data_IF_136947111068
#
_entry.id   IF_136947111068
#
_cell.length_a   1.000
_cell.length_b   1.000
_cell.length_c   1.000
_cell.angle_alpha   90.00
_cell.angle_beta   90.00
_cell.angle_gamma   90.00
#
_symmetry.space_group_name_H-M   'P 1'
#
loop_
_entity.id
_entity.type
_entity.pdbx_description
1 polymer ?
#
# COMPACT_ATOMS: atom_id res chain seq x y z
N UNK A 1 -41.56 11.78 -35.89
CA UNK A 1 -40.99 11.38 -34.70
C UNK A 1 -41.44 11.71 -33.25
N UNK A 2 -42.57 10.33 -33.34
CA UNK A 2 -43.04 10.56 -31.46
C UNK A 2 -42.11 10.24 -30.14
N UNK A 3 -41.72 11.41 -29.60
CA UNK A 3 -41.29 11.60 -28.56
C UNK A 3 -42.01 10.80 -27.79
N UNK A 4 -40.73 9.73 -27.09
CA UNK A 4 -41.01 8.69 -26.17
C UNK A 4 -40.57 9.47 -24.71
N UNK A 5 -41.86 9.98 -23.93
CA UNK A 5 -41.76 10.23 -22.46
C UNK A 5 -40.76 9.13 -21.41
N UNK A 6 -40.00 9.96 -20.87
CA UNK A 6 -39.25 9.08 -19.64
C UNK A 6 -40.38 8.85 -18.34
N UNK A 7 -40.23 7.22 -18.24
CA UNK A 7 -41.72 7.39 -17.22
C UNK A 7 -40.63 8.13 -15.75
N UNK A 8 -41.41 9.25 -15.33
CA UNK A 8 -40.96 10.06 -13.96
C UNK A 8 -42.10 9.07 -13.00
N UNK A 9 -41.37 7.74 -12.20
CA UNK A 9 -41.58 7.56 -10.58
C UNK A 9 -41.15 6.25 -10.35
N UNK A 10 -39.76 6.56 -9.53
CA UNK A 10 -39.13 5.81 -8.82
C UNK A 10 -39.03 6.68 -7.34
N UNK A 11 -40.54 6.53 -6.80
CA UNK A 11 -40.15 6.37 -4.93
C UNK A 11 -40.66 4.64 -4.79
N UNK A 12 -39.43 4.52 -3.96
CA UNK A 12 -39.43 3.28 -3.22
C UNK A 12 -38.26 3.63 -2.17
N UNK A 13 -38.44 3.35 -1.38
CA UNK A 13 -37.49 3.56 -0.08
C UNK A 13 -36.51 2.57 -0.25
N UNK A 14 -34.99 2.33 -0.75
CA UNK A 14 -33.94 1.47 -0.31
C UNK A 14 -34.02 0.67 0.73
N UNK A 15 -34.34 -0.62 -0.02
CA UNK A 15 -34.04 -2.08 0.76
C UNK A 15 -32.44 -1.59 1.34
N UNK A 16 -31.74 -2.41 2.59
CA UNK A 16 -30.72 -2.85 2.73
C UNK A 16 -29.74 -3.13 2.01
N UNK A 17 -30.11 -4.24 1.16
CA UNK A 17 -29.89 -4.85 0.14
C UNK A 17 -29.34 -3.64 -1.00
N UNK A 18 -29.86 -2.61 -1.86
CA UNK A 18 -29.76 -1.91 -2.34
C UNK A 18 -28.72 -1.14 -1.85
N UNK A 19 -28.71 -0.18 -0.61
CA UNK A 19 -27.81 0.49 0.04
C UNK A 19 -26.66 -0.14 -0.24
N UNK A 20 -26.14 -1.40 0.02
CA UNK A 20 -25.18 -2.05 0.24
C UNK A 20 -24.44 -2.36 -1.36
N UNK A 21 -25.68 -2.43 -2.30
CA UNK A 21 -25.16 -2.33 -3.78
C UNK A 21 -24.50 -0.95 -4.63
N UNK A 22 -25.17 0.33 -3.96
CA UNK A 22 -24.74 1.42 -4.03
C UNK A 22 -24.04 1.85 -3.62
N UNK A 23 -23.37 1.60 -2.52
CA UNK A 23 -21.58 1.49 -2.11
C UNK A 23 -20.60 1.31 -2.36
N UNK A 24 -21.22 -0.31 -2.97
CA UNK A 24 -19.89 -0.64 -4.31
C UNK A 24 -19.94 -0.66 -5.27
N UNK A 25 -20.67 0.33 -5.97
CA UNK A 25 -20.65 1.34 -7.28
C UNK A 25 -19.21 2.38 -6.76
N UNK A 26 -18.72 2.72 -5.74
CA UNK A 26 -18.33 3.36 -5.52
C UNK A 26 -16.51 3.29 -5.54
N UNK A 27 -16.05 2.16 -5.40
CA UNK A 27 -15.00 1.54 -5.82
C UNK A 27 -14.99 1.30 -7.04
N UNK A 28 -15.81 0.76 -7.79
CA UNK A 28 -15.52 0.44 -8.94
C UNK A 28 -15.38 2.02 -9.82
N UNK A 29 -16.05 2.82 -9.64
CA UNK A 29 -15.82 4.00 -10.49
C UNK A 29 -14.45 4.55 -10.18
N UNK A 30 -14.05 5.02 -8.85
CA UNK A 30 -12.65 5.11 -8.46
C UNK A 30 -11.50 4.64 -9.40
N UNK A 31 -11.77 2.94 -9.08
CA UNK A 31 -10.65 2.46 -9.59
C UNK A 31 -10.10 2.22 -10.96
N UNK A 32 -11.82 2.78 -11.71
CA UNK A 32 -11.46 3.02 -13.11
C UNK A 32 -11.51 4.12 -13.76
N UNK A 33 -11.98 5.38 -12.65
CA UNK A 33 -11.73 6.84 -13.37
C UNK A 33 -10.98 7.77 -12.96
N UNK A 34 -10.32 7.21 -11.61
CA UNK A 34 -10.23 8.17 -10.33
C UNK A 34 -11.07 9.44 -9.99
N UNK A 35 -12.40 8.93 -9.82
CA UNK A 35 -13.53 9.98 -9.56
C UNK A 35 -14.39 9.06 -8.67
N UNK A 36 -14.77 10.00 -7.78
CA UNK A 36 -15.55 10.06 -6.20
C UNK A 36 -16.78 10.31 -7.06
N UNK A 37 -18.24 9.67 -6.22
CA UNK A 37 -19.39 10.61 -6.61
C UNK A 37 -20.25 10.98 -4.62
N UNK A 38 -20.95 11.78 -5.16
CA UNK A 38 -21.74 11.81 -4.10
C UNK A 38 -23.02 10.58 -4.13
N UNK A 39 -24.18 11.00 -3.27
CA UNK A 39 -25.24 9.98 -3.04
C UNK A 39 -25.83 10.05 -4.02
N UNK A 40 -26.54 10.78 -4.82
CA UNK A 40 -27.05 11.35 -5.64
C UNK A 40 -26.65 10.37 -6.97
N UNK A 41 -25.19 10.68 -7.45
CA UNK A 41 -24.40 10.01 -8.35
C UNK A 41 -24.32 8.20 -8.64
N UNK A 42 -24.11 8.04 -6.75
CA UNK A 42 -24.39 6.66 -6.89
C UNK A 42 -25.49 5.85 -7.12
N UNK A 43 -26.86 6.38 -6.43
CA UNK A 43 -27.94 5.96 -7.68
C UNK A 43 -27.87 5.84 -8.87
N UNK A 44 -27.04 7.00 -9.33
CA UNK A 44 -28.00 7.02 -11.01
C UNK A 44 -26.74 5.85 -11.74
N UNK A 45 -25.34 5.67 -11.09
CA UNK A 45 -24.10 4.88 -11.49
C UNK A 45 -24.69 3.13 -11.38
N UNK A 46 -25.50 2.81 -10.40
CA UNK A 46 -25.86 1.73 -9.22
C UNK A 46 -27.09 1.16 -10.06
N UNK A 47 -28.38 2.48 -10.58
CA UNK A 47 -29.36 1.60 -11.56
C UNK A 47 -28.66 1.71 -13.43
N UNK A 48 -27.71 2.55 -13.65
CA UNK A 48 -26.81 2.22 -14.78
C UNK A 48 -26.47 0.55 -15.09
N UNK A 49 -25.37 0.14 -13.74
CA UNK A 49 -24.59 -1.41 -13.87
C UNK A 49 -25.78 -1.66 -13.93
N UNK A 50 -26.96 -1.92 -13.15
CA UNK A 50 -28.32 -2.72 -13.41
C UNK A 50 -29.06 -2.75 -14.50
N UNK A 51 -28.79 -1.59 -15.10
CA UNK A 51 -29.49 -2.09 -16.55
C UNK A 51 -28.77 -2.49 -17.34
N UNK A 52 -27.02 -2.61 -17.33
CA UNK A 52 -26.26 -3.27 -18.10
C UNK A 52 -26.81 -4.94 -17.47
N UNK A 53 -26.39 -5.11 -16.53
CA UNK A 53 -27.24 -6.29 -15.91
C UNK A 53 -27.95 -7.33 -16.31
N UNK A 54 -28.87 -6.35 -16.50
CA UNK A 54 -30.29 -7.05 -17.01
C UNK A 54 -30.05 -6.74 -18.41
N UNK A 55 -29.29 -6.63 -19.79
CA UNK A 55 -29.01 -6.98 -21.12
C UNK A 55 -29.93 -5.32 -21.61
N UNK A 56 -30.26 -4.49 -20.53
CA UNK A 56 -31.05 -3.48 -21.33
C UNK A 56 -30.15 -2.29 -22.03
N UNK A 57 -28.65 -2.31 -21.86
CA UNK A 57 -27.65 -1.88 -22.38
C UNK A 57 -27.15 -2.92 -23.15
N UNK A 58 -26.43 -2.46 -24.51
CA UNK A 58 -25.76 -3.33 -25.43
C UNK A 58 -24.67 -2.49 -25.34
N UNK A 59 -23.13 -3.77 -25.69
CA UNK A 59 -22.04 -3.25 -26.43
C UNK A 59 -21.66 -1.95 -26.65
N UNK A 60 -22.76 -1.54 -27.63
CA UNK A 60 -22.22 -0.88 -28.45
C UNK A 60 -23.04 0.30 -28.44
N UNK A 61 -24.04 0.99 -26.77
CA UNK A 61 -24.61 1.46 -26.82
C UNK A 61 -23.62 3.10 -26.16
N UNK A 62 -23.94 4.15 -26.62
CA UNK A 62 -23.10 5.42 -25.91
C UNK A 62 -24.19 6.01 -24.82
N UNK A 63 -23.77 5.85 -23.79
CA UNK A 63 -24.42 5.91 -22.36
C UNK A 63 -23.56 7.01 -21.52
N UNK A 64 -24.20 8.11 -21.11
CA UNK A 64 -23.80 9.32 -20.82
C UNK A 64 -24.37 9.13 -19.32
N UNK A 65 -23.72 9.08 -17.91
CA UNK A 65 -24.02 9.23 -16.70
C UNK A 65 -23.78 10.58 -16.02
N UNK A 66 -24.46 11.27 -15.81
CA UNK A 66 -24.27 12.84 -15.28
C UNK A 66 -24.66 12.30 -13.77
N UNK A 67 -22.79 12.41 -13.28
CA UNK A 67 -22.63 12.66 -11.98
C UNK A 67 -22.81 13.85 -11.56
N UNK A 68 -23.57 14.88 -10.21
CA UNK A 68 -24.19 15.70 -9.99
C UNK A 68 -23.44 16.75 -8.77
N UNK A 69 -22.54 15.84 -8.34
CA UNK A 69 -21.55 16.37 -7.33
C UNK A 69 -20.52 15.34 -6.82
N UNK A 70 -19.81 16.09 -5.81
CA UNK A 70 -18.34 15.70 -5.29
C UNK A 70 -18.81 14.43 -3.99
N UNK A 71 -17.98 13.94 -4.35
CA UNK A 71 -17.58 12.88 -3.68
C UNK A 71 -17.27 12.74 -2.07
N UNK A 72 -16.66 13.87 -2.19
CA UNK A 72 -16.44 14.80 -0.73
C UNK A 72 -17.46 14.89 -0.18
N UNK A 73 -18.39 15.06 -0.40
CA UNK A 73 -19.58 15.92 0.32
C UNK A 73 -20.79 14.34 0.98
N UNK A 74 -20.28 13.18 0.84
CA UNK A 74 -20.83 12.27 1.70
C UNK A 74 -19.63 11.12 2.04
N UNK A 75 -18.53 11.50 2.86
CA UNK A 75 -17.43 10.78 3.10
C UNK A 75 -17.89 9.55 3.83
N UNK A 76 -18.84 10.17 4.90
CA UNK A 76 -19.76 9.31 6.07
C UNK A 76 -20.17 8.01 4.81
N UNK A 77 -20.64 7.91 4.05
CA UNK A 77 -21.61 7.17 3.18
C UNK A 77 -20.29 5.70 2.95
N UNK A 78 -19.28 6.63 2.72
CA UNK A 78 -17.64 5.37 2.88
C UNK A 78 -16.64 4.82 3.43
N UNK A 79 -17.22 5.88 4.78
CA UNK A 79 -15.98 5.51 6.21
C UNK A 79 -15.99 3.88 6.43
N UNK A 80 -16.97 3.23 6.60
CA UNK A 80 -17.12 1.75 6.47
C UNK A 80 -16.51 0.92 5.82
N UNK A 81 -16.41 1.97 4.55
CA UNK A 81 -15.54 0.86 3.54
C UNK A 81 -14.41 1.19 3.04
N UNK A 82 -13.49 2.26 3.59
CA UNK A 82 -12.47 2.97 3.99
C UNK A 82 -11.49 1.89 4.92
N UNK A 83 -10.45 1.07 4.34
CA UNK A 83 -10.12 -0.09 5.04
C UNK A 83 -9.01 0.61 6.30
N UNK A 84 -8.92 0.70 7.79
CA UNK A 84 -8.53 0.92 8.62
C UNK A 84 -6.75 0.83 8.65
N UNK A 85 -6.28 2.15 8.34
CA UNK A 85 -4.75 2.17 8.06
C UNK A 85 -3.75 1.80 9.37
N UNK A 86 -3.31 0.24 9.41
CA UNK A 86 -2.24 0.24 10.27
C UNK A 86 -1.13 1.58 11.16
N UNK A 87 -1.52 1.43 12.30
CA UNK A 87 -0.51 2.37 12.73
C UNK A 87 0.85 1.65 12.52
N UNK A 88 1.74 1.91 11.89
CA UNK A 88 2.89 1.09 11.77
C UNK A 88 4.25 1.88 12.35
N UNK A 89 5.44 1.80 13.32
CA UNK A 89 5.90 1.79 13.77
C UNK A 89 7.32 2.96 12.83
N UNK A 90 7.57 4.14 13.07
CA UNK A 90 8.21 4.76 12.07
C UNK A 90 10.18 4.31 11.46
N UNK A 91 10.04 2.83 11.57
CA UNK A 91 11.20 1.82 11.27
C UNK A 91 11.18 1.51 9.74
N UNK A 92 11.95 1.25 9.08
CA UNK A 92 12.26 0.97 7.65
C UNK A 92 11.56 -0.70 7.70
N UNK A 93 12.12 -1.63 8.58
CA UNK A 93 11.41 -3.10 8.79
C UNK A 93 10.17 -3.16 9.20
N UNK A 94 9.16 -2.08 9.48
CA UNK A 94 8.14 -2.53 10.14
C UNK A 94 7.27 -1.84 8.74
N UNK A 95 7.78 -0.45 8.35
CA UNK A 95 7.09 -0.38 7.03
C UNK A 95 7.14 -1.60 5.88
N UNK A 96 8.15 -2.13 5.94
CA UNK A 96 8.87 -3.51 4.73
C UNK A 96 7.96 -4.67 5.05
N UNK A 97 7.64 -4.82 5.99
CA UNK A 97 6.93 -5.90 6.34
C UNK A 97 5.24 -5.70 5.48
N UNK A 98 4.78 -4.69 6.02
CA UNK A 98 3.49 -4.06 5.30
C UNK A 98 3.03 -3.68 3.40
N UNK A 99 4.14 -3.92 3.05
CA UNK A 99 4.01 -3.25 1.43
C UNK A 99 5.15 -4.49 0.69
N UNK A 100 5.59 -5.66 1.23
CA UNK A 100 6.14 -6.47 0.47
C UNK A 100 8.05 -6.25 0.13
N UNK A 101 8.48 -5.72 1.16
CA UNK A 101 9.63 -5.11 0.88
C UNK A 101 10.59 -5.81 1.32
N UNK A 102 10.38 -6.76 1.87
CA UNK A 102 11.79 -7.46 2.62
C UNK A 102 12.37 -8.21 1.38
N UNK A 103 13.68 -7.87 1.64
CA UNK A 103 14.69 -8.57 1.35
C UNK A 103 15.72 -8.60 2.06
N UNK A 104 15.26 -9.61 3.49
CA UNK A 104 16.15 -9.96 4.18
C UNK A 104 16.72 -11.11 4.19
N UNK A 105 17.90 -11.58 4.72
CA UNK A 105 19.12 -12.73 4.30
C UNK A 105 19.20 -13.38 5.57
N UNK A 106 18.98 -14.65 5.92
CA UNK A 106 19.13 -15.12 7.14
C UNK A 106 20.73 -15.57 7.03
N UNK A 107 21.50 -15.15 8.17
CA UNK A 107 22.86 -15.56 8.41
C UNK A 107 23.18 -16.01 9.73
N UNK A 108 24.11 -17.21 10.02
CA UNK A 108 24.61 -17.23 12.27
C UNK A 108 25.44 -16.17 12.20
N UNK A 109 25.96 -16.01 13.19
CA UNK A 109 27.13 -15.10 13.83
C UNK A 109 26.71 -14.96 15.30
N UNK A 110 27.55 -14.80 15.62
CA UNK A 110 27.92 -14.76 17.57
C UNK A 110 27.79 -13.24 17.35
N UNK A 111 28.60 -12.12 16.47
CA UNK A 111 28.63 -10.82 16.70
C UNK A 111 27.93 -9.84 15.13
N UNK A 112 28.08 -9.21 15.15
CA UNK A 112 27.85 -8.36 14.41
C UNK A 112 29.16 -8.36 13.20
N UNK A 113 30.08 -8.67 13.57
CA UNK A 113 31.28 -9.29 12.45
C UNK A 113 31.26 -10.28 12.11
N UNK A 114 30.81 -11.66 12.59
CA UNK A 114 30.72 -12.69 12.49
C UNK A 114 29.21 -13.10 11.38
N UNK A 115 28.13 -12.38 11.59
CA UNK A 115 27.07 -12.15 10.69
C UNK A 115 27.51 -11.28 8.79
N UNK A 116 28.54 -10.75 9.54
CA UNK A 116 28.75 -9.71 8.25
C UNK A 116 30.09 -11.02 7.78
N UNK A 117 30.79 -11.65 8.22
CA UNK A 117 31.87 -12.33 7.45
C UNK A 117 31.20 -13.51 6.70
N UNK A 118 30.08 -14.34 7.53
CA UNK A 118 29.02 -14.74 6.92
C UNK A 118 28.40 -14.49 5.36
N UNK A 119 27.67 -13.05 5.36
CA UNK A 119 27.55 -12.78 4.66
C UNK A 119 28.58 -12.05 3.25
N UNK A 120 29.70 -12.30 3.33
CA UNK A 120 30.30 -12.16 2.61
C UNK A 120 31.53 -13.41 2.37
N UNK A 121 30.84 -14.18 2.60
CA UNK A 121 31.49 -16.05 2.56
C UNK A 121 30.64 -16.13 1.07
N UNK A 122 29.72 -15.87 1.46
CA UNK A 122 28.05 -15.86 0.73
C UNK A 122 27.90 -15.20 -0.83
N UNK A 123 28.34 -14.11 -0.22
CA UNK A 123 28.39 -12.46 -1.48
C UNK A 123 29.84 -11.96 -1.44
N UNK A 124 30.80 -12.57 -1.55
CA UNK A 124 32.07 -12.10 -1.77
C UNK A 124 32.50 -10.32 -2.33
N UNK A 125 31.88 -10.29 -3.55
CA UNK A 125 31.80 -8.98 -3.55
C UNK A 125 30.88 -7.77 -2.95
N UNK A 126 30.35 -8.06 -1.71
CA UNK A 126 29.90 -7.26 -0.93
C UNK A 126 31.08 -6.78 0.29
N UNK A 127 32.27 -7.72 -0.04
CA UNK A 127 33.47 -7.25 1.01
C UNK A 127 33.92 -5.64 1.21
N UNK A 128 34.56 -5.61 0.23
CA UNK A 128 34.97 -4.21 -0.43
C UNK A 128 34.01 -3.27 -0.07
N UNK A 129 32.79 -3.17 -0.23
CA UNK A 129 31.91 -2.25 0.09
C UNK A 129 31.33 -2.21 1.93
N UNK A 130 31.83 -2.78 2.26
CA UNK A 130 30.99 -3.04 3.97
C UNK A 130 32.25 -2.93 4.54
N UNK A 131 33.42 -3.33 4.76
CA UNK A 131 34.80 -2.86 5.27
C UNK A 131 36.00 -2.55 4.85
N UNK A 132 37.10 -1.45 5.59
CA UNK A 132 38.15 -1.20 4.96
C UNK A 132 38.97 -2.85 5.44
N UNK A 133 40.19 -2.31 4.56
CA UNK A 133 41.39 -3.70 4.63
C UNK A 133 41.39 -4.40 6.28
N UNK A 134 41.23 -3.09 6.88
CA UNK A 134 41.57 -3.18 8.66
C UNK A 134 40.28 -3.91 9.31
N UNK A 135 38.93 -4.86 8.83
CA UNK A 135 38.31 -4.98 9.21
C UNK A 135 36.98 -3.99 9.80
N UNK A 136 37.42 -3.17 9.96
CA UNK A 136 36.59 -1.88 10.43
C UNK A 136 35.38 -1.18 9.38
N UNK A 137 34.57 -1.04 9.72
CA UNK A 137 32.98 -0.47 8.73
C UNK A 137 33.63 0.94 8.10
N UNK A 138 33.70 0.82 6.62
CA UNK A 138 33.77 2.10 6.22
C UNK A 138 33.26 3.13 6.56
N UNK A 139 33.57 4.52 6.73
CA UNK A 139 32.82 5.65 7.27
C UNK A 139 31.46 6.21 6.09
N UNK A 140 31.52 5.63 4.95
CA UNK A 140 30.25 5.49 4.18
C UNK A 140 28.86 4.58 4.17
N UNK A 141 29.50 3.62 5.11
CA UNK A 141 27.98 2.50 5.31
C UNK A 141 28.17 2.40 7.20
N UNK A 142 27.03 2.84 7.27
CA UNK A 142 26.03 2.73 8.85
C UNK A 142 25.61 1.19 8.69
N UNK A 143 25.82 0.30 10.12
CA UNK A 143 25.04 -0.50 10.53
C UNK A 143 24.20 -0.60 11.77
N UNK A 144 23.41 -1.12 11.79
CA UNK A 144 21.98 -0.76 13.00
C UNK A 144 22.11 -2.32 13.22
N UNK A 145 22.09 -2.71 14.92
CA UNK A 145 21.61 -3.35 15.65
C UNK A 145 20.54 -3.36 16.00
N UNK A 146 19.08 -3.81 15.72
CA UNK A 146 17.76 -3.07 16.08
C UNK A 146 17.40 -2.21 16.18
N UNK A 147 17.73 -1.39 15.29
CA UNK A 147 17.97 0.30 14.87
C UNK A 147 18.95 1.11 15.85
N UNK A 148 19.77 0.19 16.71
CA UNK A 148 20.92 0.69 16.97
C UNK A 148 22.03 0.78 16.67
N UNK A 149 22.84 1.78 16.53
CA UNK A 149 23.52 2.27 15.05
C UNK A 149 24.87 1.24 16.69
N UNK A 150 25.66 0.59 15.64
CA UNK A 150 26.76 -0.70 16.05
C UNK A 150 27.84 0.06 16.64
N UNK A 151 28.14 1.31 15.98
CA UNK A 151 29.33 2.50 16.82
C UNK A 151 29.19 2.97 17.85
N UNK A 152 28.14 2.84 18.49
CA UNK A 152 27.44 3.65 20.05
C UNK A 152 27.46 1.80 21.13
N UNK A 153 27.85 0.72 20.45
CA UNK A 153 27.32 -0.23 21.16
C UNK A 153 27.85 -1.55 20.92
N UNK A 154 29.72 -1.05 20.64
CA UNK A 154 30.85 -1.79 20.57
C UNK A 154 31.06 -2.20 19.26
N UNK A 155 30.61 -1.82 18.54
CA UNK A 155 30.95 -2.30 16.92
C UNK A 155 30.26 -3.39 16.36
N UNK A 156 31.78 -3.88 15.78
CA UNK A 156 31.72 -5.71 15.06
C UNK A 156 31.58 -6.52 16.12
N UNK A 157 31.98 -6.42 17.60
CA UNK A 157 31.60 -7.23 18.25
C UNK A 157 30.88 -7.07 19.18
N UNK A 158 29.87 -6.56 18.94
CA UNK A 158 28.31 -6.88 19.55
C UNK A 158 28.06 -7.92 19.12
N UNK A 159 27.67 -8.60 20.03
CA UNK A 159 26.47 -9.74 20.57
C UNK A 159 25.46 -10.01 19.73
N UNK A 160 25.10 -10.79 18.67
CA UNK A 160 23.80 -11.01 18.17
C UNK A 160 22.92 -12.50 18.99
N UNK A 161 21.88 -12.16 19.27
CA UNK A 161 20.57 -13.30 19.81
C UNK A 161 20.17 -13.90 18.49
N UNK A 162 19.63 -14.77 18.87
CA UNK A 162 18.18 -15.24 17.54
C UNK A 162 17.28 -14.18 17.56
N UNK A 163 17.20 -13.76 16.21
CA UNK A 163 16.14 -13.19 15.94
C UNK A 163 16.26 -11.45 15.65
N UNK A 164 17.73 -11.25 15.74
CA UNK A 164 17.85 -9.75 15.78
C UNK A 164 18.46 -9.38 14.51
N UNK A 165 18.29 -7.96 13.91
CA UNK A 165 18.28 -7.62 12.66
C UNK A 165 19.39 -6.95 12.84
N UNK A 166 20.53 -7.16 11.41
CA UNK A 166 21.22 -6.14 10.89
C UNK A 166 20.68 -5.62 9.97
N UNK A 167 20.90 -4.17 10.50
CA UNK A 167 20.13 -3.31 9.02
C UNK A 167 22.03 -2.51 8.76
N UNK A 168 21.74 -2.47 6.91
CA UNK A 168 23.14 -2.14 6.48
C UNK A 168 22.69 -0.83 5.60
N UNK A 169 22.36 0.18 5.44
CA UNK A 169 22.68 1.32 5.31
C UNK A 169 23.75 2.17 4.50
N UNK A 170 23.72 1.79 3.13
CA UNK A 170 24.75 2.59 2.12
C UNK A 170 24.58 4.36 2.77
N UNK A 171 25.45 4.96 2.75
CA UNK A 171 25.73 6.51 2.83
C UNK A 171 25.21 6.44 1.33
N UNK A 172 23.86 7.80 1.24
CA UNK A 172 23.43 8.22 0.23
C UNK A 172 24.23 9.62 0.42
N UNK A 173 24.81 9.37 -0.88
CA UNK A 173 24.95 11.28 -1.02
C UNK A 173 24.33 11.17 -1.52
N UNK A 174 23.35 12.77 -1.33
CA UNK A 174 22.17 13.11 -2.27
C UNK A 174 22.55 13.68 -3.41
N UNK A 175 22.24 13.47 -4.67
CA UNK A 175 22.00 14.37 -5.40
C UNK A 175 20.83 15.32 -5.88
#
# INVERSE_FOLDING_TARGET
>A
MAGRSVPTKLRKGLTEARAAELVAAIPLLAETTDRVTETAGRVTLGDTITLAEQGKLRPDDEVVVCLTGHGLETVEAVQDSVLDAPTIAPRLRDVAAHVGGTRAIEIDGATVGGALDQLVTRYPQLAPRLRDAHGAPYPFVTFYLNDEDVRLVGGFDTTVADGDDVTIVPAVAGG
#
